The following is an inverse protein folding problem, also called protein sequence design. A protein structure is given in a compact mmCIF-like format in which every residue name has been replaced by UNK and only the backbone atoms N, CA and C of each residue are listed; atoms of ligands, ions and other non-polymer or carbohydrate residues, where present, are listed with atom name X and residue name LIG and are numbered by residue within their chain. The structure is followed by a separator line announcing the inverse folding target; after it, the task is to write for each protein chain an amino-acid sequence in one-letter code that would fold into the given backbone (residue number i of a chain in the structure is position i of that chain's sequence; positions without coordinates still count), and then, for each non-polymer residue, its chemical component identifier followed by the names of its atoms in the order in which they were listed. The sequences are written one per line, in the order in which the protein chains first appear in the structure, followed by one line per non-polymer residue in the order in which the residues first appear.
data_IF_638776087780
#
_entry.id   IF_638776087780
#
_cell.length_a   1.000
_cell.length_b   1.000
_cell.length_c   1.000
_cell.angle_alpha   90.00
_cell.angle_beta   90.00
_cell.angle_gamma   90.00
#
_symmetry.space_group_name_H-M   'P 1'
#
loop_
_entity.id
_entity.type
_entity.pdbx_description
1 polymer ?
#
# COMPACT_ATOMS: atom_id res chain seq x y z
N UNK A 1 -5.97 -19.86 15.32
CA UNK A 1 -5.34 -18.52 14.57
C UNK A 1 -5.90 -17.94 13.64
N UNK A 2 -6.60 -16.97 13.33
CA UNK A 2 -7.51 -15.89 12.27
C UNK A 2 -6.64 -15.82 11.11
N UNK A 3 -6.98 -16.26 9.92
CA UNK A 3 -6.71 -16.50 8.44
C UNK A 3 -6.67 -14.49 8.43
N UNK A 4 -5.44 -14.05 7.51
CA UNK A 4 -5.16 -12.88 6.86
C UNK A 4 -7.02 -12.27 6.98
N UNK A 5 -7.80 -12.83 5.86
CA UNK A 5 -8.82 -12.37 5.18
C UNK A 5 -9.76 -12.64 7.03
N UNK A 6 -9.89 -13.13 8.09
CA UNK A 6 -10.69 -13.02 9.30
C UNK A 6 -9.81 -11.81 9.77
N UNK A 7 -8.76 -11.39 10.25
CA UNK A 7 -7.77 -10.51 10.70
C UNK A 7 -8.83 -8.95 9.81
N UNK A 8 -8.71 -8.73 8.55
CA UNK A 8 -9.02 -8.01 7.66
C UNK A 8 -10.73 -8.02 8.13
N UNK A 9 -11.38 -8.57 8.33
CA UNK A 9 -12.71 -8.36 8.71
C UNK A 9 -13.16 -7.74 9.94
N UNK A 10 -12.06 -8.60 10.82
CA UNK A 10 -12.50 -7.76 12.27
C UNK A 10 -11.51 -6.25 12.36
N UNK A 11 -10.71 -5.95 11.62
CA UNK A 11 -10.40 -4.82 11.37
C UNK A 11 -11.67 -3.38 10.79
N UNK A 12 -11.83 -4.24 9.58
CA UNK A 12 -12.95 -3.45 9.40
C UNK A 12 -14.33 -3.52 10.15
N UNK A 13 -14.95 -4.40 10.75
CA UNK A 13 -15.81 -4.10 11.63
C UNK A 13 -15.43 -3.41 12.51
N UNK A 14 -14.51 -2.89 12.97
CA UNK A 14 -13.57 -2.43 14.27
C UNK A 14 -13.88 -0.58 13.97
N UNK A 15 -14.06 -0.66 12.61
CA UNK A 15 -13.00 1.03 11.68
C UNK A 15 -15.20 1.42 11.50
N UNK A 16 -16.01 0.11 11.41
CA UNK A 16 -17.61 0.70 10.74
C UNK A 16 -18.55 1.06 12.34
N UNK A 17 -18.22 -0.25 13.01
CA UNK A 17 -19.34 -0.45 14.50
C UNK A 17 -18.78 0.02 15.55
N UNK A 18 -17.52 -0.39 15.70
CA UNK A 18 -16.97 -0.08 17.10
C UNK A 18 -16.40 1.64 17.10
N UNK A 19 -15.81 1.74 16.13
CA UNK A 19 -15.22 3.06 16.40
C UNK A 19 -16.41 4.40 16.48
N UNK A 20 -16.14 5.31 17.68
CA UNK A 20 -17.05 6.19 17.84
C UNK A 20 -16.98 7.61 16.32
N UNK A 21 -16.47 6.88 15.75
CA UNK A 21 -15.80 8.22 14.62
C UNK A 21 -17.43 7.90 13.22
N UNK A 22 -18.24 7.30 13.15
CA UNK A 22 -19.02 7.71 12.73
C UNK A 22 -18.75 6.97 11.13
N UNK A 23 -17.51 6.25 10.77
CA UNK A 23 -17.22 5.89 9.79
C UNK A 23 -18.34 4.91 8.55
N UNK A 24 -17.98 5.64 7.52
CA UNK A 24 -19.02 4.38 6.29
C UNK A 24 -18.40 3.77 6.16
N UNK A 25 -19.24 2.23 5.57
CA UNK A 25 -18.47 1.35 4.87
C UNK A 25 -17.37 1.57 4.04
N UNK A 26 -17.65 2.82 2.98
CA UNK A 26 -16.56 2.91 1.39
C UNK A 26 -15.47 3.99 2.38
N UNK A 27 -15.95 4.41 3.48
CA UNK A 27 -14.52 5.18 4.06
C UNK A 27 -13.77 4.33 5.04
N UNK A 28 -14.40 3.48 5.41
CA UNK A 28 -13.20 2.42 6.52
C UNK A 28 -12.45 1.79 4.85
N UNK A 29 -13.35 1.09 4.10
CA UNK A 29 -12.59 0.45 2.58
C UNK A 29 -11.53 1.31 2.42
N UNK A 30 -11.71 2.79 1.63
CA UNK A 30 -10.73 3.66 1.18
C UNK A 30 -9.63 3.59 1.84
N UNK A 31 -9.51 3.41 3.54
CA UNK A 31 -8.68 3.40 4.08
C UNK A 31 -7.80 2.39 4.50
N UNK A 32 -8.51 1.46 4.53
CA UNK A 32 -7.65 -0.06 4.47
C UNK A 32 -6.90 -0.14 3.08
N UNK A 33 -7.79 -0.28 2.28
CA UNK A 33 -7.66 -0.15 1.10
C UNK A 33 -7.33 0.82 0.22
N UNK A 34 -6.71 2.03 0.36
CA UNK A 34 -6.52 2.80 -0.65
C UNK A 34 -6.02 2.70 -2.12
N UNK A 35 -6.59 3.60 -3.12
CA UNK A 35 -6.20 3.97 -4.29
C UNK A 35 -4.41 4.35 -4.74
N UNK A 36 -4.13 4.20 -5.95
CA UNK A 36 -2.75 4.92 -6.18
C UNK A 36 -2.92 6.87 -6.06
N UNK A 37 -2.85 6.96 -5.35
CA UNK A 37 -2.81 8.49 -5.13
C UNK A 37 -1.75 9.58 -4.78
N UNK A 38 -1.00 9.09 -4.45
CA UNK A 38 0.65 9.49 -3.97
C UNK A 38 1.34 10.35 -5.30
N UNK A 39 1.33 9.77 -6.43
CA UNK A 39 1.65 10.35 -7.93
C UNK A 39 0.95 10.62 -8.86
N UNK A 40 -0.32 10.58 -8.38
CA UNK A 40 -1.53 10.78 -9.37
C UNK A 40 -2.35 12.34 -9.70
N UNK A 41 -1.22 12.90 -10.75
CA UNK A 41 -1.58 14.70 -11.02
C UNK A 41 -2.64 14.72 -11.44
N UNK A 42 -3.99 14.03 -11.50
CA UNK A 42 -5.19 14.11 -12.26
C UNK A 42 -6.41 14.13 -10.75
N UNK A 43 -5.83 13.76 -9.47
CA UNK A 43 -6.69 13.59 -8.92
C UNK A 43 -7.20 14.60 -8.38
N UNK A 44 -8.43 15.14 -7.24
CA UNK A 44 -8.68 16.26 -6.98
C UNK A 44 -7.86 16.30 -5.88
N UNK A 45 -8.38 17.74 -5.63
CA UNK A 45 -7.25 18.00 -4.43
C UNK A 45 -8.02 17.47 -2.96
N UNK A 46 -9.15 17.64 -3.00
CA UNK A 46 -10.05 17.05 -1.49
C UNK A 46 -9.80 15.34 -1.43
N UNK A 47 -10.21 15.03 -2.39
CA UNK A 47 -9.33 13.61 -2.16
C UNK A 47 -7.98 12.93 -1.73
N UNK A 48 -7.04 13.65 -2.70
CA UNK A 48 -6.04 13.84 -2.55
C UNK A 48 -5.57 13.39 -0.57
N UNK A 49 -6.04 14.40 -0.37
CA UNK A 49 -6.15 15.31 1.36
C UNK A 49 -6.99 14.39 2.14
N UNK A 50 -7.76 13.91 1.54
CA UNK A 50 -8.49 12.15 2.13
C UNK A 50 -7.59 11.64 2.44
N UNK A 51 -6.78 11.01 1.35
CA UNK A 51 -5.81 9.73 1.18
C UNK A 51 -4.54 10.30 2.09
N UNK A 52 -3.83 11.27 2.06
CA UNK A 52 -2.77 11.76 2.51
C UNK A 52 -2.95 11.79 3.95
N UNK A 53 -4.21 12.27 4.88
CA UNK A 53 -4.74 12.55 6.13
C UNK A 53 -5.12 10.57 6.75
N UNK A 54 -5.70 10.13 5.64
CA UNK A 54 -6.06 8.17 6.31
C UNK A 54 -4.55 7.61 6.36
N UNK A 55 -3.48 8.29 5.29
CA UNK A 55 -2.24 7.86 5.41
C UNK A 55 -0.97 7.80 6.92
N UNK A 56 -1.58 8.68 7.05
CA UNK A 56 -1.12 8.84 8.78
C UNK A 56 -1.40 8.20 10.12
N UNK A 57 -2.92 7.31 9.37
CA UNK A 57 -3.61 6.77 10.90
C UNK A 57 -3.82 5.34 10.29
N UNK A 58 -3.30 4.76 9.10
CA UNK A 58 -3.60 3.36 8.89
C UNK A 58 -2.71 2.97 8.03
N UNK A 59 -1.61 2.06 7.87
CA UNK A 59 -1.16 1.60 6.82
C UNK A 59 -1.38 0.68 5.95
N UNK A 60 -2.15 1.03 4.26
CA UNK A 60 -2.30 0.25 3.26
C UNK A 60 -2.58 -1.56 3.79
N UNK A 61 -3.19 -2.10 3.56
CA UNK A 61 -3.38 -3.61 3.62
C UNK A 61 -3.57 -3.87 2.35
N UNK A 62 -1.78 -4.15 2.38
CA UNK A 62 -1.65 -4.59 0.42
C UNK A 62 -1.77 -5.77 0.72
N UNK A 63 -1.95 -6.23 -1.04
CA UNK A 63 -1.73 -7.39 -1.70
C UNK A 63 -2.69 -7.73 -2.49
N UNK A 64 -2.60 -9.12 -3.40
CA UNK A 64 -3.20 -9.07 -3.88
C UNK A 64 -4.67 -9.34 -3.86
N UNK A 65 -5.61 -8.93 -3.95
CA UNK A 65 -7.20 -8.51 -3.24
C UNK A 65 -8.03 -8.43 -4.00
N UNK A 66 -9.70 -9.26 -4.61
CA UNK A 66 -10.89 -8.03 -4.62
C UNK A 66 -11.73 -9.25 -3.26
N UNK A 67 -12.31 -7.82 -3.03
CA UNK A 67 -12.80 -7.86 -1.27
C UNK A 67 -14.10 -7.09 -1.67
N UNK A 68 -15.06 -8.32 -1.65
CA UNK A 68 -16.31 -8.19 -1.21
C UNK A 68 -17.42 -7.47 0.19
N UNK A 69 -17.77 -6.60 0.00
CA UNK A 69 -18.65 -6.26 1.47
C UNK A 69 -19.31 -5.85 1.48
N UNK A 70 -20.22 -6.19 2.78
CA UNK A 70 -21.85 -6.14 3.10
C UNK A 70 -22.32 -5.23 4.56
N UNK A 71 -22.56 -4.59 4.47
CA UNK A 71 -23.62 -4.20 5.85
C UNK A 71 -24.75 -4.36 6.33
N UNK A 72 -25.58 -5.23 4.91
CA UNK A 72 -26.75 -5.49 4.94
C UNK A 72 -28.37 -4.80 4.04
N UNK A 73 -27.64 -2.95 4.21
CA UNK A 73 -28.32 -2.56 3.27
C UNK A 73 -27.29 -2.05 1.78
N UNK A 74 -26.17 -1.82 1.67
CA UNK A 74 -25.55 -2.06 1.67
C UNK A 74 -24.39 -2.75 0.47
N UNK A 75 -24.49 -3.71 -0.37
CA UNK A 75 -23.01 -4.31 -1.11
C UNK A 75 -22.09 -3.35 -1.81
N UNK A 76 -21.06 -3.89 -1.66
CA UNK A 76 -19.50 -2.78 -2.64
C UNK A 76 -18.54 -4.08 -2.66
N UNK A 77 -17.74 -3.49 -3.95
CA UNK A 77 -16.67 -4.68 -4.21
C UNK A 77 -15.66 -3.30 -4.40
N UNK A 78 -14.12 -3.92 -4.30
CA UNK A 78 -12.93 -3.09 -4.15
C UNK A 78 -11.60 -4.04 -4.29
N UNK A 79 -11.17 -3.51 -5.11
CA UNK A 79 -9.96 -4.19 -5.55
C UNK A 79 -8.53 -3.53 -5.02
N UNK A 80 -7.61 -4.32 -5.07
CA UNK A 80 -6.70 -3.72 -4.69
C UNK A 80 -5.64 -2.82 -5.10
N UNK A 81 -5.05 -1.89 -4.89
CA UNK A 81 -4.40 -0.91 -5.64
C UNK A 81 -4.11 -1.46 -7.01
N UNK A 82 -3.16 -2.05 -7.35
CA UNK A 82 -2.63 -2.98 -8.20
C UNK A 82 -3.66 -3.51 -9.28
N UNK A 83 -4.64 -3.88 -8.55
CA UNK A 83 -5.69 -4.68 -9.19
C UNK A 83 -5.60 -5.88 -10.19
N UNK A 84 -4.39 -7.31 -9.04
CA UNK A 84 -4.01 -8.08 -8.98
C UNK A 84 -4.62 -9.49 -9.08
N UNK A 85 -6.18 -9.05 -8.63
CA UNK A 85 -7.54 -10.14 -8.82
C UNK A 85 -8.42 -9.64 -9.94
N UNK A 86 -8.71 -10.69 -10.93
CA UNK A 86 -9.76 -10.03 -11.87
C UNK A 86 -11.26 -10.28 -11.03
N UNK A 87 -12.34 -9.57 -11.67
CA UNK A 87 -13.08 -9.28 -11.32
C UNK A 87 -14.23 -8.39 -12.24
N UNK A 88 -15.41 -8.64 -12.33
CA UNK A 88 -16.37 -8.05 -13.29
C UNK A 88 -17.98 -8.10 -13.25
N UNK A 89 -18.39 -7.55 -13.51
CA UNK A 89 -20.20 -7.45 -13.10
C UNK A 89 -20.69 -7.23 -14.44
N UNK A 90 -21.87 -7.65 -14.18
CA UNK A 90 -23.14 -7.27 -15.31
C UNK A 90 -23.98 -6.64 -14.45
N UNK A 91 -24.70 -5.87 -15.36
CA UNK A 91 -26.16 -5.26 -15.01
C UNK A 91 -27.23 -6.11 -15.90
N UNK A 92 -28.06 -6.65 -15.41
CA UNK A 92 -29.08 -7.08 -16.52
C UNK A 92 -30.03 -5.81 -16.52
N UNK A 93 -31.18 -5.71 -17.63
CA UNK A 93 -32.25 -4.53 -17.51
C UNK A 93 -33.07 -4.80 -16.84
N UNK A 94 -33.09 -6.73 -15.78
CA UNK A 94 -34.07 -6.25 -14.73
C UNK A 94 -33.58 -5.63 -13.45
N UNK A 95 -32.13 -5.02 -13.13
CA UNK A 95 -31.59 -4.64 -12.15
C UNK A 95 -31.34 -5.51 -11.73
N UNK A 96 -30.79 -6.64 -12.00
CA UNK A 96 -29.82 -7.65 -11.41
C UNK A 96 -28.45 -7.25 -11.20
N UNK A 97 -27.41 -7.34 -10.61
CA UNK A 97 -26.31 -7.16 -10.50
C UNK A 97 -25.68 -8.00 -10.11
N UNK A 98 -24.89 -8.89 -10.96
CA UNK A 98 -23.87 -10.09 -11.28
C UNK A 98 -22.41 -9.64 -10.81
N UNK A 99 -21.64 -10.15 -10.05
CA UNK A 99 -20.43 -9.35 -9.67
C UNK A 99 -19.64 -11.05 -9.56
N UNK A 100 -18.54 -11.53 -10.75
CA UNK A 100 -17.49 -12.65 -10.19
C UNK A 100 -16.07 -12.17 -10.81
N UNK A 101 -15.05 -13.01 -10.40
CA UNK A 101 -13.82 -13.31 -10.96
C UNK A 101 -14.05 -13.80 -12.41
N UNK A 102 -14.51 -14.54 -12.81
CA UNK A 102 -14.47 -14.73 -13.95
C UNK A 102 -15.67 -14.32 -14.74
N UNK A 103 -15.99 -15.19 -16.24
CA UNK A 103 -17.01 -14.69 -17.01
C UNK A 103 -17.76 -16.00 -17.28
N UNK A 104 -18.82 -16.07 -17.53
CA UNK A 104 -19.74 -17.20 -17.95
C UNK A 104 -20.40 -17.91 -16.95
N UNK A 105 -19.86 -17.59 -15.20
CA UNK A 105 -20.14 -18.36 -14.03
C UNK A 105 -21.80 -18.83 -13.72
N UNK A 106 -22.75 -17.81 -14.48
CA UNK A 106 -23.99 -18.07 -14.19
C UNK A 106 -24.18 -18.78 -15.73
N UNK A 107 -25.05 -19.72 -15.36
CA UNK A 107 -25.58 -20.84 -16.41
C UNK A 107 -27.20 -19.63 -16.90
N UNK A 108 -27.39 -19.55 -18.39
CA UNK A 108 -29.27 -19.24 -18.49
C UNK A 108 -28.44 -18.02 -18.80
N UNK A 109 -27.72 -16.97 -18.66
CA UNK A 109 -27.53 -15.64 -18.85
C UNK A 109 -27.64 -15.27 -20.18
N UNK A 110 -29.12 -14.86 -20.98
CA UNK A 110 -29.11 -14.52 -22.06
C UNK A 110 -28.46 -12.99 -22.25
N UNK A 111 -27.17 -13.03 -23.37
CA UNK A 111 -26.63 -11.41 -23.97
C UNK A 111 -27.96 -10.15 -24.03
N UNK A 112 -28.72 -10.73 -24.36
CA UNK A 112 -30.16 -9.67 -24.84
C UNK A 112 -30.73 -8.66 -23.26
N UNK A 113 -30.14 -9.67 -22.34
CA UNK A 113 -30.69 -9.21 -21.10
C UNK A 113 -29.62 -8.32 -20.09
N UNK A 114 -28.42 -8.55 -20.79
CA UNK A 114 -27.44 -7.61 -20.26
C UNK A 114 -27.31 -5.59 -20.56
N UNK A 115 -27.80 -5.64 -19.89
CA UNK A 115 -27.83 -3.58 -20.25
C UNK A 115 -26.44 -3.34 -19.91
N UNK A 116 -25.09 -3.76 -18.63
CA UNK A 116 -24.14 -3.47 -18.52
C UNK A 116 -23.39 -4.72 -18.46
N UNK A 117 -21.54 -4.30 -19.19
CA UNK A 117 -20.51 -5.30 -18.85
C UNK A 117 -19.38 -5.15 -18.44
N UNK A 118 -18.64 -4.88 -17.30
CA UNK A 118 -17.85 -4.06 -16.90
C UNK A 118 -17.08 -4.97 -16.39
N UNK A 119 -15.58 -4.42 -16.16
CA UNK A 119 -14.51 -4.72 -15.12
C UNK A 119 -14.16 -3.93 -14.15
N UNK A 120 -14.24 -4.39 -12.82
CA UNK A 120 -13.53 -3.60 -11.62
C UNK A 120 -12.32 -3.20 -12.00
N UNK A 121 -12.00 -2.06 -12.14
CA UNK A 121 -10.67 -1.42 -12.62
C UNK A 121 -9.54 -1.50 -10.99
N UNK A 122 -8.34 -1.30 -11.27
CA UNK A 122 -7.87 -0.56 -9.74
C UNK A 122 -7.74 0.43 -9.17
N UNK A 123 -7.98 0.57 -7.55
CA UNK A 123 -8.61 1.94 -7.40
C UNK A 123 -9.73 2.08 -7.26
N UNK A 124 -11.18 1.43 -8.01
CA UNK A 124 -12.34 1.85 -8.21
C UNK A 124 -12.79 0.89 -7.10
N UNK A 125 -14.30 1.30 -6.84
CA UNK A 125 -15.23 0.28 -5.87
C UNK A 125 -16.15 0.65 -6.95
N UNK A 126 -16.79 -0.80 -6.58
CA UNK A 126 -18.45 -1.18 -7.13
C UNK A 126 -19.38 -1.12 -6.10
N UNK A 127 -20.38 0.17 -6.07
CA UNK A 127 -21.42 0.09 -5.05
C UNK A 127 -22.89 -0.06 -5.35
N UNK A 128 -23.53 -0.36 -4.07
CA UNK A 128 -24.78 -0.76 -4.43
C UNK A 128 -25.67 -0.27 -3.37
N UNK A 129 -26.49 0.52 -3.17
CA UNK A 129 -27.29 1.05 -1.97
C UNK A 129 -28.87 0.65 -2.36
N UNK A 130 -29.10 -0.13 -1.42
CA UNK A 130 -30.16 -0.77 -1.06
C UNK A 130 -31.60 -0.23 -0.89
N UNK A 131 -31.04 0.78 -0.04
CA UNK A 131 -32.32 1.91 0.55
C UNK A 131 -32.77 2.82 -0.64
N UNK A 132 -31.40 3.09 -1.79
CA UNK A 132 -31.84 4.45 -2.33
C UNK A 132 -31.88 3.64 -3.75
N UNK A 133 -31.76 1.90 -4.23
CA UNK A 133 -32.07 1.26 -5.46
C UNK A 133 -31.56 1.41 -6.86
N UNK A 134 -30.38 1.68 -6.39
CA UNK A 134 -29.49 2.46 -7.18
C UNK A 134 -27.77 1.65 -7.21
N UNK A 135 -26.68 1.49 -8.38
CA UNK A 135 -25.67 1.41 -8.00
C UNK A 135 -25.00 2.64 -8.12
N UNK A 136 -24.33 3.03 -6.85
CA UNK A 136 -23.31 4.51 -6.71
C UNK A 136 -21.94 4.29 -7.46
N UNK A 137 -21.82 5.55 -8.26
CA UNK A 137 -20.76 5.67 -8.95
C UNK A 137 -19.39 5.90 -8.38
N UNK A 138 -17.90 5.08 -8.62
CA UNK A 138 -17.33 5.34 -7.58
C UNK A 138 -16.77 7.13 -7.38
N UNK A 139 -17.30 7.78 -8.40
CA UNK A 139 -16.69 9.21 -8.19
C UNK A 139 -17.42 10.01 -7.07
N UNK A 140 -18.61 9.64 -7.12
CA UNK A 140 -19.85 9.97 -6.29
C UNK A 140 -19.60 9.54 -4.64
N UNK A 141 -18.96 7.95 -4.34
CA UNK A 141 -18.80 7.64 -3.24
C UNK A 141 -17.55 8.37 -3.00
N UNK A 142 -16.32 8.72 -3.61
CA UNK A 142 -15.44 9.19 -3.42
C UNK A 142 -15.50 10.91 -3.09
N UNK A 143 -16.39 11.36 -3.75
CA UNK A 143 -16.50 12.58 -3.11
C UNK A 143 -17.40 13.02 -2.34
N UNK A 144 -18.23 12.01 -1.61
CA UNK A 144 -19.07 12.00 -0.80
C UNK A 144 -17.74 11.84 0.65
N UNK A 145 -16.98 11.06 0.64
CA UNK A 145 -15.95 10.56 1.44
C UNK A 145 -15.37 11.93 1.82
N UNK A 146 -14.51 11.88 0.79
CA UNK A 146 -13.47 13.17 0.79
C UNK A 146 -14.06 14.79 1.08
N UNK A 147 -15.41 14.87 0.82
CA UNK A 147 -15.96 16.09 1.29
C UNK A 147 -17.10 15.76 2.37
N UNK A 148 -16.51 14.50 3.27
CA UNK A 148 -17.65 14.49 4.85
C UNK A 148 -16.65 15.55 5.41
N UNK A 149 -15.39 15.57 5.45
CA UNK A 149 -14.90 16.21 6.48
C UNK A 149 -13.40 17.05 6.21
N UNK A 150 -13.09 17.91 6.85
CA UNK A 150 -12.30 19.15 6.30
C UNK A 150 -10.65 18.97 6.22
N UNK A 151 -10.36 17.73 5.34
CA UNK A 151 -9.42 16.91 5.09
C UNK A 151 -8.49 18.00 4.92
N UNK A 152 -8.43 18.72 4.06
CA UNK A 152 -7.70 20.04 2.99
C UNK A 152 -7.37 20.60 4.49
N UNK A 153 -7.88 21.11 5.86
CA UNK A 153 -7.43 21.93 6.76
C UNK A 153 -6.43 20.94 7.30
N UNK A 154 -6.62 19.59 7.24
CA UNK A 154 -6.14 18.90 8.90
C UNK A 154 -4.81 18.40 7.70
N UNK A 155 -4.46 18.51 6.42
CA UNK A 155 -3.30 18.60 5.74
C UNK A 155 -2.51 19.55 5.87
N UNK A 156 -2.73 20.63 5.98
CA UNK A 156 -2.18 21.95 6.04
C UNK A 156 -1.52 22.00 7.20
N UNK A 157 -1.85 21.14 8.45
CA UNK A 157 -1.08 21.32 9.57
C UNK A 157 -0.27 19.99 9.89
N UNK A 158 0.04 19.44 8.57
CA UNK A 158 0.84 18.51 8.10
C UNK A 158 2.36 19.13 8.25
N UNK A 159 3.31 18.48 9.52
CA UNK A 159 5.07 19.04 9.31
C UNK A 159 5.34 18.02 8.26
N UNK A 160 5.62 18.16 7.02
CA UNK A 160 7.03 17.44 6.00
C UNK A 160 8.64 18.04 6.31
N UNK A 161 9.10 17.19 6.42
CA UNK A 161 10.26 17.33 7.48
C UNK A 161 11.40 17.85 5.99
N UNK A 162 10.97 17.80 5.17
CA UNK A 162 11.35 18.06 3.82
C UNK A 162 11.74 19.47 3.68
N UNK A 163 10.35 20.03 4.18
CA UNK A 163 10.51 21.62 3.51
C UNK A 163 11.33 22.74 5.36
N UNK A 164 11.54 22.10 5.85
CA UNK A 164 12.20 22.59 7.26
C UNK A 164 13.59 22.85 7.16
N UNK A 165 13.54 24.23 6.96
CA UNK A 165 14.96 24.62 6.75
C UNK A 165 16.31 24.33 6.95
N UNK A 166 16.92 23.55 6.65
CA UNK A 166 18.51 23.12 6.70
C UNK A 166 18.19 21.30 6.43
N UNK A 167 17.53 20.79 5.93
CA UNK A 167 17.13 19.41 5.93
C UNK A 167 17.41 18.86 3.89
N UNK A 168 16.51 20.21 2.86
CA UNK A 168 16.69 19.99 1.95
C UNK A 168 17.74 19.98 1.24
N UNK A 169 18.34 18.61 0.47
CA UNK A 169 19.63 18.19 0.44
C UNK A 169 19.89 19.14 -0.43
N UNK A 170 19.09 20.57 -1.57
CA UNK A 170 19.84 21.78 -2.17
C UNK A 170 19.85 22.82 -1.17
N UNK A 171 19.82 22.60 -0.25
CA UNK A 171 19.80 24.01 1.39
C UNK A 171 21.06 23.08 2.16
N UNK A 172 20.99 22.17 2.42
CA UNK A 172 22.32 21.54 3.07
C UNK A 172 23.88 22.17 2.40
N UNK A 173 23.85 23.46 3.10
CA UNK A 173 25.66 23.41 2.92
C UNK A 173 25.97 22.50 3.29
N UNK A 174 27.93 22.35 2.22
CA UNK A 174 27.84 20.43 2.98
C UNK A 174 28.78 21.01 4.05
N UNK A 175 28.23 20.15 5.51
CA UNK A 175 28.44 20.22 6.58
C UNK A 175 29.90 21.15 6.82
N UNK A 176 29.74 22.15 6.93
CA UNK A 176 30.99 23.37 6.62
C UNK A 176 32.13 21.87 7.62
N UNK A 177 32.71 21.12 7.41
CA UNK A 177 33.75 20.49 7.84
C UNK A 177 34.58 21.33 8.49
N UNK A 178 34.17 20.61 10.26
CA UNK A 178 34.57 22.22 11.23
C UNK A 178 35.82 21.75 11.39
N UNK A 179 36.62 21.93 10.37
CA UNK A 179 38.26 21.10 10.75
C UNK A 179 38.25 19.97 11.82
N UNK A 180 37.09 19.30 11.63
CA UNK A 180 37.50 18.32 12.20
C UNK A 180 37.74 16.68 11.93
N UNK A 181 39.14 17.24 12.03
CA UNK A 181 40.44 15.98 11.47
C UNK A 181 38.98 14.47 11.77
N UNK A 182 39.44 13.78 10.33
CA UNK A 182 38.64 12.46 10.59
C UNK A 182 39.38 12.24 11.68
N UNK A 183 38.37 11.69 13.06
CA UNK A 183 38.93 10.95 14.33
C UNK A 183 40.56 9.99 13.55
N UNK A 184 40.99 10.34 14.39
CA UNK A 184 42.81 9.11 13.81
C UNK A 184 42.03 7.95 14.27
N UNK A 185 41.03 7.57 14.87
CA UNK A 185 40.35 6.22 15.48
C UNK A 185 39.23 5.70 14.44
N UNK A 186 39.19 6.34 13.48
CA UNK A 186 38.28 5.70 12.70
C UNK A 186 38.53 4.60 12.06
N UNK A 187 39.47 4.03 11.26
CA UNK A 187 39.74 2.89 11.14
C UNK A 187 39.32 1.83 12.67
N UNK A 188 39.46 2.11 14.03
CA UNK A 188 39.52 1.13 14.78
C UNK A 188 37.62 1.39 15.07
N UNK A 189 36.93 2.50 14.61
CA UNK A 189 35.29 2.35 14.89
C UNK A 189 34.62 1.51 13.87
N UNK A 190 35.26 1.91 12.22
CA UNK A 190 35.04 0.85 11.91
C UNK A 190 35.17 -0.71 11.77
N UNK A 191 36.19 -0.93 12.08
CA UNK A 191 36.86 -2.50 12.38
C UNK A 191 36.14 -2.80 13.76
N UNK A 192 35.23 -1.69 14.64
CA UNK A 192 34.42 -2.41 15.74
C UNK A 192 33.20 -2.90 15.27
N UNK A 193 32.86 -2.00 13.91
CA UNK A 193 31.47 -2.19 13.81
C UNK A 193 31.21 -3.40 12.17
N UNK A 194 32.58 -3.96 12.18
CA UNK A 194 32.47 -4.96 11.64
C UNK A 194 32.79 -4.36 10.23
N UNK A 195 33.24 -3.31 9.20
CA UNK A 195 33.70 -3.05 8.22
C UNK A 195 34.96 -3.49 7.99
N UNK A 196 34.83 -4.28 7.32
CA UNK A 196 36.54 -5.15 6.28
C UNK A 196 36.80 -3.72 4.92
N UNK A 197 37.86 -4.11 4.55
CA UNK A 197 38.38 -3.10 3.36
C UNK A 197 37.63 -3.58 2.30
N UNK A 198 37.66 -4.81 2.06
CA UNK A 198 36.35 -5.46 1.13
C UNK A 198 34.87 -5.21 1.26
N UNK A 199 34.27 -5.06 2.00
CA UNK A 199 33.05 -4.38 2.67
C UNK A 199 32.95 -3.02 1.99
N UNK A 200 33.99 -1.95 2.50
CA UNK A 200 34.40 -0.56 1.82
C UNK A 200 34.32 -0.17 0.12
N UNK A 201 35.28 -1.10 -0.31
CA UNK A 201 35.87 -1.09 -1.85
C UNK A 201 34.79 -2.08 -2.83
N UNK A 202 34.22 -2.92 -2.11
CA UNK A 202 32.63 -3.58 -2.96
C UNK A 202 31.82 -3.32 -2.43
N UNK A 203 31.35 -2.60 -2.02
CA UNK A 203 29.64 -2.46 -1.62
C UNK A 203 29.68 -0.52 -1.20
N UNK A 204 30.39 -0.02 -0.75
CA UNK A 204 30.16 1.12 -0.15
C UNK A 204 30.83 2.10 -1.62
N UNK A 205 32.04 1.74 -1.86
CA UNK A 205 32.55 2.80 -2.83
C UNK A 205 31.51 2.92 -4.08
N UNK A 206 31.02 1.90 -4.77
CA UNK A 206 30.31 1.69 -5.96
C UNK A 206 29.08 2.34 -5.84
N UNK A 207 28.21 2.46 -4.17
CA UNK A 207 27.14 3.12 -3.60
C UNK A 207 27.54 4.90 -3.93
N UNK A 208 29.01 4.97 -3.70
CA UNK A 208 29.02 6.35 -3.72
C UNK A 208 29.16 7.52 -4.84
N UNK A 209 30.17 6.25 -5.11
CA UNK A 209 30.25 6.92 -6.90
C UNK A 209 28.93 6.80 -8.10
N UNK A 210 28.80 5.47 -7.89
CA UNK A 210 27.45 5.60 -9.28
C UNK A 210 26.01 5.67 -9.00
N UNK A 211 25.49 5.77 -7.34
CA UNK A 211 24.20 5.93 -6.62
C UNK A 211 23.52 4.66 -7.02
N UNK A 212 24.16 3.34 -6.95
CA UNK A 212 23.35 2.71 -7.23
C UNK A 212 24.26 1.30 -5.86
N UNK A 213 23.17 0.26 -6.13
CA UNK A 213 23.72 -0.92 -5.18
C UNK A 213 24.83 -1.46 -5.96
N UNK A 214 25.60 -2.38 -5.14
CA UNK A 214 26.76 -2.80 -6.18
C UNK A 214 26.13 -3.91 -6.75
N UNK A 215 26.58 -4.68 -7.87
CA UNK A 215 26.17 -5.91 -8.42
C UNK A 215 27.69 -6.93 -8.42
N UNK A 216 26.86 -8.06 -7.49
CA UNK A 216 28.27 -9.15 -8.13
C UNK A 216 27.49 -10.43 -8.80
N UNK A 217 27.68 -11.40 -9.16
CA UNK A 217 27.29 -12.55 -9.32
C UNK A 217 27.65 -13.57 -8.69
N UNK A 218 27.86 -14.79 -8.58
CA UNK A 218 27.73 -16.07 -8.60
C UNK A 218 26.83 -16.43 -7.01
N UNK A 219 26.46 -17.65 -6.20
CA UNK A 219 26.22 -18.01 -5.27
C UNK A 219 26.97 -17.65 -3.90
N UNK A 220 26.23 -17.50 -3.06
CA UNK A 220 26.70 -17.01 -1.44
C UNK A 220 27.28 -18.30 -1.14
N UNK A 221 28.69 -18.60 -1.17
CA UNK A 221 29.40 -19.92 -0.91
C UNK A 221 29.57 -19.75 1.22
N UNK A 222 29.75 -18.14 1.72
CA UNK A 222 29.96 -18.26 2.95
C UNK A 222 28.89 -19.13 3.85
N UNK A 223 29.54 -19.74 4.95
CA UNK A 223 28.56 -20.62 6.07
C UNK A 223 27.58 -19.63 6.76
N UNK A 224 26.27 -20.18 6.79
CA UNK A 224 25.65 -19.57 7.82
C UNK A 224 26.13 -18.39 9.17
N UNK A 225 25.44 -17.49 9.29
CA UNK A 225 26.13 -16.91 10.46
C UNK A 225 25.95 -17.42 11.66
N UNK A 226 25.35 -18.40 11.98
CA UNK A 226 25.22 -19.21 12.98
C UNK A 226 26.30 -20.25 13.51
N UNK A 227 26.53 -20.63 11.92
CA UNK A 227 28.25 -21.97 11.94
C UNK A 227 29.65 -20.83 11.32
N UNK A 228 29.42 -19.39 11.12
CA UNK A 228 30.58 -18.87 11.14
C UNK A 228 31.98 -18.87 12.21
N UNK A 229 32.64 -19.01 12.15
CA UNK A 229 33.50 -18.73 13.25
C UNK A 229 34.21 -17.36 13.07
N UNK A 230 34.16 -16.68 12.19
CA UNK A 230 33.90 -15.07 12.00
C UNK A 230 32.91 -14.88 12.67
N UNK A 231 32.85 -13.48 13.35
CA UNK A 231 31.96 -12.31 14.39
C UNK A 231 31.00 -11.61 12.70
N UNK A 232 30.18 -12.19 12.91
CA UNK A 232 28.86 -11.58 12.29
C UNK A 232 28.06 -10.81 12.40
N UNK A 233 27.55 -9.82 11.87
CA UNK A 233 26.87 -8.89 12.14
C UNK A 233 25.28 -9.05 12.27
N UNK A 234 24.32 -8.63 13.52
CA UNK A 234 22.59 -9.06 13.27
C UNK A 234 22.43 -9.20 12.32
N UNK A 235 22.58 -7.85 11.03
CA UNK A 235 21.83 -7.80 9.95
C UNK A 235 21.64 -9.16 9.00
N UNK A 236 23.12 -10.35 9.33
CA UNK A 236 23.38 -11.25 8.90
C UNK A 236 22.61 -12.51 8.57
N UNK A 237 21.66 -12.46 10.26
CA UNK A 237 20.67 -13.42 10.60
C UNK A 237 19.76 -13.40 10.14
N UNK A 238 19.08 -12.32 9.70
CA UNK A 238 17.76 -12.09 9.38
C UNK A 238 18.26 -11.93 7.82
N UNK A 239 17.02 -13.13 6.74
CA UNK A 239 16.93 -12.80 5.66
C UNK A 239 15.72 -12.14 5.16
N UNK A 240 16.02 -11.54 3.78
CA UNK A 240 14.88 -11.09 3.06
C UNK A 240 14.04 -11.80 2.67
N UNK A 241 12.61 -11.63 2.72
CA UNK A 241 11.30 -12.92 2.67
C UNK A 241 11.19 -12.25 1.48
N UNK A 242 10.81 -13.16 0.45
CA UNK A 242 10.31 -12.46 -0.46
C UNK A 242 9.09 -13.61 -0.98
N UNK A 243 8.36 -12.70 -2.42
CA UNK A 243 7.03 -13.31 -2.30
C UNK A 243 7.26 -14.46 -3.53
N UNK A 244 7.03 -15.58 -2.95
CA UNK A 244 6.86 -17.07 -4.41
C UNK A 244 5.83 -17.43 -4.35
N UNK A 245 4.74 -17.67 -5.39
CA UNK A 245 3.86 -18.35 -5.38
C UNK A 245 2.76 -18.43 -4.22
N UNK A 246 1.77 -17.77 -3.74
CA UNK A 246 0.88 -18.13 -2.82
C UNK A 246 -0.42 -18.17 -3.59
N UNK A 247 -0.73 -19.62 -3.78
CA UNK A 247 -2.30 -19.86 -4.04
C UNK A 247 -2.96 -19.64 -2.61
N UNK A 248 -3.44 -18.61 -2.64
CA UNK A 248 -4.22 -18.60 -1.60
C UNK A 248 -6.14 -17.96 -2.50
N UNK A 249 -6.54 -18.91 -2.75
CA UNK A 249 -8.12 -19.01 -3.07
C UNK A 249 -9.17 -18.79 -2.21
N UNK A 250 -9.36 -18.21 -1.89
CA UNK A 250 -10.55 -17.28 -1.21
C UNK A 250 -11.83 -17.67 -2.13
N UNK A 251 -12.59 -18.71 -2.13
CA UNK A 251 -13.82 -18.65 -3.04
C UNK A 251 -15.02 -18.01 -2.24
#
# INVERSE_FOLDING_TARGET
MMGTTGNFDAALELLTKASSCDRSLPEAMMMMIPEAWQSNATMPESKNAMYQYNACMMEPWDGPAMVAFTNGKTVGASLDRNGLRPSRYYITTDDHVMLSSEVGVIEGLVEADVATKHRLEPGKMFFVDFDQGRVISDQEIKATVSGSRPYGDWVQHMVHFQNVRGTSLNDAKPAKNNGAMMPTDMPRRLNLYGFTTETMEMLLVPMGLEYKEALGSMGNDAPLAVLSEQPKLPNEYFKQLFAQVRFVCVL
#
